data_IF_652295854500
#
_entry.id   IF_652295854500
#
_cell.length_a   1.000
_cell.length_b   1.000
_cell.length_c   1.000
_cell.angle_alpha   90.00
_cell.angle_beta   90.00
_cell.angle_gamma   90.00
#
_symmetry.space_group_name_H-M   'P 1'
#
loop_
_entity.id
_entity.type
_entity.pdbx_description
1 polymer ?
#
# COMPACT_ATOMS: atom_id res chain seq x y z
N UNK A 1 8.33 13.24 3.91
CA UNK A 1 7.43 13.63 5.15
C UNK A 1 8.74 13.94 6.76
N UNK A 2 9.21 14.53 7.04
CA UNK A 2 9.99 14.73 8.24
C UNK A 2 9.35 14.22 9.64
N UNK A 3 9.60 14.17 10.62
CA UNK A 3 9.24 13.48 11.97
C UNK A 3 10.45 14.07 12.77
N UNK A 4 9.88 14.82 13.47
CA UNK A 4 10.23 15.62 14.71
C UNK A 4 10.28 15.65 15.87
N UNK A 5 9.09 15.20 16.14
CA UNK A 5 8.13 14.95 17.47
C UNK A 5 7.01 14.05 17.49
N UNK A 6 6.92 14.21 18.52
CA UNK A 6 5.49 12.63 18.86
C UNK A 6 4.58 13.56 18.20
N UNK A 7 4.07 14.82 18.16
CA UNK A 7 3.11 15.44 17.13
C UNK A 7 3.26 15.09 15.83
N UNK A 8 4.01 14.90 15.38
CA UNK A 8 4.08 14.35 13.94
C UNK A 8 3.52 12.52 13.92
N UNK A 9 2.94 11.92 14.60
CA UNK A 9 1.89 11.12 14.90
C UNK A 9 0.60 11.88 14.45
N UNK A 10 0.38 12.78 14.21
CA UNK A 10 -1.24 13.61 14.81
C UNK A 10 -1.26 14.19 12.99
N UNK A 11 -0.23 14.17 12.11
CA UNK A 11 -0.53 14.18 10.84
C UNK A 11 -1.13 13.62 10.13
N UNK A 12 -1.87 14.47 8.85
CA UNK A 12 -2.79 14.08 8.47
C UNK A 12 -2.78 12.82 7.72
N UNK A 13 -1.54 12.50 7.03
CA UNK A 13 -0.89 11.57 6.13
C UNK A 13 -0.48 9.83 6.88
N UNK A 14 -0.23 10.05 8.17
CA UNK A 14 -0.15 9.37 9.19
C UNK A 14 -0.92 8.85 9.45
N UNK A 15 -1.87 9.35 9.92
CA UNK A 15 -3.38 9.01 10.56
C UNK A 15 -4.32 8.62 9.63
N UNK A 16 -3.85 9.25 7.98
CA UNK A 16 -4.28 8.48 6.99
C UNK A 16 -3.86 6.94 6.37
N UNK A 17 -2.39 6.92 6.45
CA UNK A 17 -1.70 5.58 6.84
C UNK A 17 -2.22 4.36 7.97
N UNK A 18 -2.56 4.64 9.28
CA UNK A 18 -3.26 3.79 9.89
C UNK A 18 -4.66 3.24 9.74
N UNK A 19 -5.39 4.50 9.63
CA UNK A 19 -7.04 3.87 8.78
C UNK A 19 -6.56 3.26 7.95
N UNK A 20 -5.94 3.50 6.92
CA UNK A 20 -5.63 2.78 6.02
C UNK A 20 -5.40 0.82 5.61
N UNK A 21 -4.34 0.71 6.90
CA UNK A 21 -3.56 -0.41 7.56
C UNK A 21 -5.14 -1.06 8.03
N UNK A 22 -5.51 -0.36 8.57
CA UNK A 22 -6.71 -1.18 9.37
C UNK A 22 -7.89 -1.33 8.57
N UNK A 23 -8.14 -0.78 7.52
CA UNK A 23 -9.73 -1.03 7.04
C UNK A 23 -9.16 -1.47 5.28
N UNK A 24 -8.32 -1.28 5.07
CA UNK A 24 -8.34 -1.22 3.54
C UNK A 24 -6.82 -2.63 3.39
N UNK A 25 -6.10 -3.09 3.99
CA UNK A 25 -5.23 -3.86 3.99
C UNK A 25 -5.63 -5.31 4.76
N UNK A 26 -5.58 -6.21 4.04
CA UNK A 26 -5.53 -7.50 4.47
C UNK A 26 -4.05 -8.68 4.00
N UNK A 27 -4.03 -9.45 4.93
CA UNK A 27 -2.97 -10.23 4.43
C UNK A 27 -2.94 -11.32 3.61
N UNK A 28 -2.43 -11.59 2.72
CA UNK A 28 -2.54 -12.32 1.79
C UNK A 28 -3.15 -13.84 2.44
N UNK A 29 -4.15 -14.55 2.42
CA UNK A 29 -4.70 -15.80 2.94
C UNK A 29 -3.69 -16.73 3.36
N UNK A 30 -3.32 -17.55 2.52
CA UNK A 30 -2.07 -18.73 2.56
C UNK A 30 -0.64 -18.37 3.32
N UNK A 31 -0.57 -17.75 3.84
CA UNK A 31 0.45 -17.15 4.53
C UNK A 31 0.66 -17.81 6.35
N UNK A 32 1.56 -18.92 6.39
CA UNK A 32 1.58 -19.74 7.58
C UNK A 32 2.58 -18.72 8.50
N UNK A 33 3.42 -17.99 8.44
CA UNK A 33 4.56 -17.52 8.92
C UNK A 33 4.34 -16.05 8.09
N UNK A 34 4.35 -15.05 9.49
CA UNK A 34 4.34 -13.70 9.49
C UNK A 34 5.93 -13.19 9.89
N UNK A 35 6.89 -13.22 9.20
CA UNK A 35 8.37 -12.07 9.75
C UNK A 35 7.79 -10.66 10.21
N UNK A 36 8.07 -9.96 11.42
CA UNK A 36 8.51 -8.54 12.03
C UNK A 36 9.60 -8.23 12.16
N UNK A 37 9.77 -7.15 11.08
CA UNK A 37 11.48 -7.09 10.79
C UNK A 37 11.71 -5.29 11.40
N UNK A 38 12.95 -4.44 11.72
CA UNK A 38 12.78 -3.79 12.19
C UNK A 38 12.64 -2.31 10.90
N UNK A 39 12.75 -1.59 11.15
CA UNK A 39 12.90 -0.42 10.26
C UNK A 39 14.07 -0.44 9.76
N UNK A 40 14.29 0.77 8.47
CA UNK A 40 16.17 0.63 8.01
C UNK A 40 16.13 2.22 7.58
N UNK A 41 17.67 3.16 7.77
CA UNK A 41 17.31 4.00 7.12
C UNK A 41 16.86 4.45 5.95
N UNK A 42 17.55 3.89 5.15
CA UNK A 42 17.26 3.59 3.55
C UNK A 42 16.09 2.93 3.58
N UNK A 43 15.14 3.29 2.79
CA UNK A 43 13.93 3.76 2.42
C UNK A 43 13.73 3.60 0.26
N UNK A 44 13.06 2.69 0.25
CA UNK A 44 12.12 1.47 0.67
C UNK A 44 12.76 0.59 1.38
N UNK A 45 12.75 -0.20 2.28
CA UNK A 45 13.43 -1.08 3.13
C UNK A 45 14.29 -2.32 2.11
N UNK A 46 13.24 -2.98 1.45
CA UNK A 46 13.76 -3.69 1.16
C UNK A 46 15.28 -3.72 0.25
N UNK A 47 15.66 -2.22 0.03
CA UNK A 47 16.58 -2.17 -1.25
C UNK A 47 18.13 -1.79 -0.22
N UNK A 48 18.14 -1.58 1.55
CA UNK A 48 18.69 -1.69 2.54
C UNK A 48 19.89 -2.53 2.54
N UNK A 49 20.81 -2.74 3.19
CA UNK A 49 22.09 -3.28 3.43
C UNK A 49 21.35 -4.91 4.60
N UNK A 50 20.56 -4.37 5.56
CA UNK A 50 20.18 -4.55 6.71
C UNK A 50 19.09 -6.32 6.42
N UNK A 51 17.92 -5.40 5.27
CA UNK A 51 17.03 -6.13 5.06
C UNK A 51 17.43 -7.26 4.01
N UNK A 52 18.61 -6.82 3.31
CA UNK A 52 19.01 -7.69 1.84
C UNK A 52 19.68 -8.83 2.72
N UNK A 53 20.09 -8.78 3.97
CA UNK A 53 20.39 -9.92 4.85
C UNK A 53 19.43 -10.36 5.49
N UNK A 54 18.44 -10.02 5.92
CA UNK A 54 17.06 -10.49 6.60
C UNK A 54 16.37 -11.69 5.23
N UNK A 55 16.42 -10.98 4.19
CA UNK A 55 15.91 -11.68 2.91
C UNK A 55 16.53 -12.78 2.55
N UNK A 56 17.66 -13.06 2.73
CA UNK A 56 18.54 -13.88 2.50
C UNK A 56 18.52 -15.06 3.62
N UNK A 57 18.37 -14.52 4.73
CA UNK A 57 18.39 -15.60 5.67
C UNK A 57 16.83 -16.29 5.65
N UNK A 58 15.90 -15.57 5.69
CA UNK A 58 14.67 -15.52 5.30
C UNK A 58 14.23 -16.88 4.27
N UNK A 59 15.26 -16.73 3.42
CA UNK A 59 14.99 -17.54 1.93
C UNK A 59 15.50 -18.85 2.52
N UNK A 60 17.06 -18.58 2.44
CA UNK A 60 17.68 -19.59 3.57
C UNK A 60 17.12 -20.91 4.55
N UNK A 61 15.95 -20.57 5.14
CA UNK A 61 15.33 -21.11 5.62
C UNK A 61 13.95 -21.37 5.35
N UNK A 62 13.02 -20.47 4.91
CA UNK A 62 12.32 -21.20 4.06
C UNK A 62 12.42 -21.86 2.92
N UNK A 63 13.28 -21.57 2.01
CA UNK A 63 13.66 -22.56 0.73
C UNK A 63 12.56 -22.52 0.15
N UNK A 64 12.12 -23.92 -0.33
CA UNK A 64 10.35 -24.04 -1.73
C UNK A 64 9.56 -23.23 -0.81
N UNK A 65 9.27 -23.18 0.20
CA UNK A 65 8.38 -22.79 1.26
C UNK A 65 8.06 -21.23 1.22
N UNK A 66 9.04 -20.05 0.65
CA UNK A 66 9.12 -18.92 0.88
C UNK A 66 7.87 -17.82 0.38
N UNK A 67 6.70 -18.99 0.34
CA UNK A 67 5.45 -18.32 -0.48
C UNK A 67 4.49 -18.09 1.00
N UNK A 68 4.77 -19.10 2.02
CA UNK A 68 4.19 -19.33 2.72
C UNK A 68 4.29 -17.92 4.07
N UNK A 69 5.46 -17.48 3.50
CA UNK A 69 6.23 -16.05 4.79
C UNK A 69 5.44 -15.07 3.94
N UNK A 70 5.46 -14.23 5.19
CA UNK A 70 5.02 -12.70 4.83
C UNK A 70 6.13 -11.97 5.59
N UNK A 71 5.99 -10.49 5.37
CA UNK A 71 6.96 -9.82 5.66
C UNK A 71 6.23 -8.22 6.39
N UNK A 72 6.56 -8.22 7.51
CA UNK A 72 5.93 -6.68 8.05
C UNK A 72 7.20 -5.89 8.79
N UNK A 73 7.17 -4.79 8.51
CA UNK A 73 8.24 -3.73 9.16
C UNK A 73 7.48 -2.64 10.30
N UNK A 74 8.46 -3.02 11.39
CA UNK A 74 7.22 -2.16 12.16
C UNK A 74 8.43 -0.63 11.78
N UNK A 75 7.64 0.29 12.52
CA UNK A 75 8.43 1.85 12.58
C UNK A 75 7.91 3.13 12.77
N UNK A 76 8.28 3.87 13.31
CA UNK A 76 7.45 5.09 13.70
C UNK A 76 7.83 6.17 12.86
N UNK A 77 6.98 6.81 12.32
CA UNK A 77 5.63 7.06 13.37
C UNK A 77 4.51 6.24 12.30
N UNK A 78 4.64 5.52 11.40
CA UNK A 78 3.93 4.47 10.79
C UNK A 78 3.43 3.60 11.41
N UNK A 79 4.33 3.03 12.40
CA UNK A 79 3.76 1.70 13.10
C UNK A 79 4.03 0.46 12.16
N UNK A 80 3.26 0.45 11.31
CA UNK A 80 3.12 -1.07 10.54
C UNK A 80 3.01 -0.83 9.46
N UNK A 81 3.96 -1.32 8.47
CA UNK A 81 4.71 -1.32 7.68
C UNK A 81 4.77 -2.61 6.23
N UNK A 82 3.33 -3.17 5.81
CA UNK A 82 3.95 -4.93 5.07
C UNK A 82 4.40 -4.26 4.04
N UNK A 83 5.66 -5.43 3.75
CA UNK A 83 6.28 -5.51 2.42
C UNK A 83 5.90 -4.73 1.29
N UNK A 84 4.50 -5.16 0.51
CA UNK A 84 3.61 -4.58 -0.36
C UNK A 84 3.55 -3.10 -0.33
N UNK A 85 3.59 -2.59 0.53
CA UNK A 85 3.30 -0.88 0.76
C UNK A 85 4.66 -0.28 0.92
N UNK A 86 5.85 -0.91 0.78
CA UNK A 86 7.21 0.25 1.56
C UNK A 86 7.42 1.25 0.59
N UNK A 87 7.05 0.62 -0.73
CA UNK A 87 7.57 1.82 -2.00
C UNK A 87 6.22 3.19 -1.98
N UNK A 88 5.00 2.88 -1.01
CA UNK A 88 3.70 4.01 -1.30
C UNK A 88 4.33 5.08 -0.12
N UNK A 89 3.94 6.27 -0.38
CA UNK A 89 4.16 7.79 0.19
C UNK A 89 3.03 7.13 1.93
N UNK A 90 3.63 7.54 2.77
CA UNK A 90 4.93 8.00 2.67
C UNK A 90 6.08 7.14 3.25
N UNK A 91 5.80 5.85 3.51
CA UNK A 91 6.96 4.98 3.69
C UNK A 91 7.73 4.70 2.94
N UNK A 92 7.86 4.98 2.11
CA UNK A 92 9.06 5.11 0.72
C UNK A 92 9.96 6.35 1.28
N UNK A 93 9.27 7.56 2.21
CA UNK A 93 10.33 8.22 2.21
C UNK A 93 9.92 9.12 3.06
N UNK A 94 9.59 9.12 4.50
CA UNK A 94 9.56 9.78 5.29
C UNK A 94 10.70 9.79 6.24
N UNK A 95 11.65 10.75 6.85
CA UNK A 95 12.62 11.00 7.51
C UNK A 95 12.42 11.27 9.13
N UNK A 96 12.97 10.21 9.79
CA UNK A 96 13.00 10.25 11.73
C UNK A 96 14.64 10.15 12.05
N UNK A 97 14.56 11.08 12.71
CA UNK A 97 15.73 10.40 13.99
C UNK A 97 15.65 9.55 14.07
N UNK A 98 16.59 8.51 14.34
CA UNK A 98 16.70 7.19 14.71
C UNK A 98 17.39 7.22 16.67
N UNK A 99 16.15 7.55 17.53
CA UNK A 99 16.60 7.73 18.64
C UNK A 99 16.98 6.29 19.71
N UNK A 100 16.13 5.89 19.33
CA UNK A 100 16.10 3.90 19.78
C UNK A 100 14.77 3.98 21.22
N UNK A 101 14.54 5.68 21.59
CA UNK A 101 12.97 5.75 22.29
C UNK A 101 11.64 5.56 21.53
N UNK A 102 11.33 5.15 22.49
CA UNK A 102 9.66 5.36 21.70
C UNK A 102 8.78 5.29 23.33
N UNK A 103 7.79 6.45 22.25
CA UNK A 103 7.23 7.25 23.56
C UNK A 103 5.68 6.21 23.61
N UNK A 104 4.93 6.10 24.88
CA UNK A 104 3.98 5.41 24.95
C UNK A 104 2.85 5.77 23.48
N UNK A 105 2.52 6.73 23.29
CA UNK A 105 1.83 6.94 22.05
C UNK A 105 2.51 6.21 20.89
N UNK A 106 3.56 5.83 20.53
CA UNK A 106 4.00 5.64 18.93
C UNK A 106 3.77 3.78 19.90
N UNK A 107 4.18 3.13 20.83
CA UNK A 107 4.02 2.16 21.01
C UNK A 107 2.48 1.62 21.03
N UNK A 108 1.43 2.31 21.35
CA UNK A 108 0.22 1.90 22.14
C UNK A 108 -0.81 2.25 20.33
N UNK A 109 0.20 2.66 19.51
CA UNK A 109 -0.49 3.01 17.75
C UNK A 109 0.36 1.55 17.68
N UNK A 110 1.65 1.64 17.24
CA UNK A 110 2.15 0.16 17.13
C UNK A 110 1.01 -1.36 17.72
N UNK A 111 0.86 -1.34 18.67
CA UNK A 111 0.46 -2.36 19.38
C UNK A 111 -1.19 -2.30 18.54
N UNK A 112 -1.93 -1.57 18.20
CA UNK A 112 -3.06 -1.16 18.11
C UNK A 112 -3.26 -1.83 16.46
N UNK A 113 -2.10 -1.91 15.75
CA UNK A 113 -2.22 -2.09 14.54
C UNK A 113 -1.72 -3.34 14.35
N UNK A 114 -0.66 -3.95 15.11
CA UNK A 114 0.34 -5.62 14.91
C UNK A 114 -1.57 -6.24 15.43
N UNK A 115 -2.16 -5.94 16.05
CA UNK A 115 -3.14 -6.82 16.99
C UNK A 115 -4.31 -6.55 15.91
N UNK A 116 -4.82 -5.52 15.26
CA UNK A 116 -5.58 -5.34 14.36
C UNK A 116 -5.00 -6.64 13.15
N UNK A 117 -3.46 -6.54 12.66
CA UNK A 117 -3.21 -7.33 11.22
C UNK A 117 -3.18 -8.58 11.90
N UNK A 118 -3.09 -9.01 13.22
CA UNK A 118 -2.76 -10.61 13.61
C UNK A 118 -4.77 -11.11 13.58
N UNK A 119 -5.56 -10.19 14.21
CA UNK A 119 -7.27 -10.43 13.98
C UNK A 119 -7.50 -10.91 12.69
N UNK A 120 -6.18 -10.47 11.13
CA UNK A 120 -7.10 -10.65 9.76
C UNK A 120 -5.97 -11.90 9.41
N UNK A 121 -5.39 -11.98 10.26
CA UNK A 121 -4.63 -13.56 9.23
C UNK A 121 -4.40 -14.96 10.35
N UNK A 122 -4.14 -16.21 9.67
CA UNK A 122 -3.88 -17.10 10.62
C UNK A 122 -2.80 -17.68 10.45
N UNK A 123 -1.62 -16.55 10.22
CA UNK A 123 -0.36 -16.92 9.89
C UNK A 123 -0.04 -16.92 11.28
N UNK A 124 1.15 -17.72 12.26
CA UNK A 124 2.30 -17.38 13.55
C UNK A 124 2.94 -16.48 12.60
N UNK A 125 3.05 -15.14 13.98
CA UNK A 125 3.70 -14.04 13.90
C UNK A 125 4.73 -14.24 14.81
N UNK A 126 5.92 -13.61 14.14
CA UNK A 126 7.41 -14.05 15.23
C UNK A 126 8.25 -12.49 14.83
N UNK A 127 8.66 -12.50 15.78
CA UNK A 127 9.73 -10.48 16.35
C UNK A 127 11.32 -11.40 15.46
N UNK A 128 11.42 -10.31 14.83
CA UNK A 128 12.96 -10.21 14.46
C UNK A 128 13.68 -8.71 14.25
N UNK A 129 13.62 -8.12 15.24
CA UNK A 129 13.92 -7.18 15.65
C UNK A 129 15.05 -6.34 16.86
N UNK A 130 14.81 -5.46 17.08
CA UNK A 130 15.93 -4.47 18.10
C UNK A 130 15.14 -4.53 19.50
N UNK A 131 15.72 -4.47 21.11
CA UNK A 131 14.78 -4.84 22.06
C UNK A 131 13.96 -4.35 22.36
N UNK A 132 13.67 -2.11 21.63
CA UNK A 132 13.18 -1.33 21.65
C UNK A 132 11.42 -2.01 20.88
N UNK A 133 12.08 -2.97 19.81
CA UNK A 133 10.45 -3.23 19.33
C UNK A 133 9.98 -4.32 19.84
N UNK A 134 10.96 -5.04 20.82
CA UNK A 134 10.88 -6.57 21.13
C UNK A 134 9.80 -6.14 22.41
N UNK A 135 10.43 -5.39 23.23
CA UNK A 135 9.36 -4.75 24.29
C UNK A 135 7.45 -4.39 23.72
N UNK A 136 7.33 -3.93 22.38
CA UNK A 136 6.63 -3.57 21.78
C UNK A 136 5.80 -5.32 21.55
N UNK A 137 6.32 -6.12 21.31
CA UNK A 137 5.99 -7.45 20.77
C UNK A 137 5.54 -8.64 21.90
N UNK A 138 6.35 -8.27 23.03
CA UNK A 138 5.95 -8.96 24.13
C UNK A 138 4.53 -8.33 24.69
N UNK A 139 4.65 -7.01 24.63
CA UNK A 139 2.80 -6.80 25.52
C UNK A 139 1.94 -7.17 24.40
N UNK A 140 1.87 -7.40 23.16
CA UNK A 140 0.91 -8.16 22.73
C UNK A 140 1.33 -9.74 22.66
N UNK A 141 1.75 -10.46 23.21
CA UNK A 141 2.50 -11.75 23.34
C UNK A 141 2.91 -12.09 21.61
N UNK A 142 3.65 -11.76 20.88
CA UNK A 142 4.29 -12.34 20.16
C UNK A 142 5.38 -12.59 20.32
N UNK A 143 5.95 -13.91 19.94
CA UNK A 143 7.22 -14.18 20.37
C UNK A 143 8.55 -13.55 19.32
N UNK A 144 9.38 -13.19 19.97
CA UNK A 144 10.43 -12.36 19.24
C UNK A 144 12.10 -13.73 19.14
N UNK A 145 12.92 -13.82 18.05
CA UNK A 145 13.47 -14.81 17.57
C UNK A 145 14.91 -13.81 17.93
N UNK A 146 15.01 -12.93 17.57
CA UNK A 146 16.14 -11.70 18.32
C UNK A 146 16.39 -10.92 18.09
N UNK A 147 16.63 -10.23 19.42
CA UNK A 147 16.39 -8.84 20.07
C UNK A 147 17.31 -7.52 19.72
N UNK A 148 18.83 -8.40 19.66
CA UNK A 148 19.87 -7.85 19.29
C UNK A 148 20.85 -8.14 18.13
N UNK A 149 22.00 -7.57 17.48
CA UNK A 149 22.81 -7.65 16.70
C UNK A 149 22.60 -8.68 15.83
N UNK A 150 21.40 -7.96 15.05
CA UNK A 150 20.27 -8.39 13.97
C UNK A 150 20.90 -9.25 12.85
N UNK A 151 22.38 -8.54 12.11
CA UNK A 151 23.29 -8.56 11.41
C UNK A 151 23.97 -9.61 11.58
N UNK A 152 24.34 -9.99 12.70
CA UNK A 152 25.37 -11.42 13.31
C UNK A 152 25.20 -12.16 12.70
N UNK A 153 25.95 -13.22 12.19
CA UNK A 153 26.12 -14.18 11.62
C UNK A 153 25.02 -15.67 12.37
N UNK A 154 25.50 -15.73 13.94
CA UNK A 154 24.24 -16.59 14.60
C UNK A 154 23.18 -16.11 14.79
N UNK A 155 22.87 -14.86 14.71
CA UNK A 155 21.20 -14.38 14.64
C UNK A 155 20.46 -14.49 13.54
N UNK A 156 21.38 -14.08 12.26
CA UNK A 156 20.93 -14.92 10.87
C UNK A 156 20.55 -16.20 10.88
N UNK A 157 21.31 -16.95 10.98
CA UNK A 157 21.26 -18.74 11.05
C UNK A 157 19.98 -19.50 11.95
N UNK A 158 20.49 -18.67 13.05
CA UNK A 158 18.99 -18.59 14.29
C UNK A 158 17.87 -18.48 13.13
N UNK A 159 17.51 -17.39 12.99
CA UNK A 159 16.22 -16.92 12.16
C UNK A 159 16.17 -17.43 10.89
N UNK A 160 17.08 -18.61 10.00
CA UNK A 160 16.62 -19.50 9.35
C UNK A 160 16.32 -20.36 9.56
N UNK A 161 17.05 -20.86 10.45
CA UNK A 161 16.60 -21.96 11.87
C UNK A 161 15.13 -22.03 12.28
N UNK A 162 14.76 -21.30 12.75
CA UNK A 162 13.32 -21.13 13.51
C UNK A 162 12.04 -20.79 12.48
N UNK A 163 12.62 -20.18 11.11
CA UNK A 163 11.63 -19.91 10.18
C UNK A 163 11.69 -21.67 9.48
N UNK A 164 12.69 -22.46 9.32
CA UNK A 164 12.63 -23.61 9.03
C UNK A 164 12.30 -24.75 9.80
N UNK A 165 11.81 -24.73 10.90
CA UNK A 165 11.24 -25.42 12.27
C UNK A 165 9.19 -24.87 12.11
N UNK A 166 9.25 -24.03 12.28
CA UNK A 166 7.75 -23.44 11.91
C UNK A 166 7.22 -23.50 10.45
N UNK A 167 8.08 -23.66 9.11
CA UNK A 167 7.03 -24.47 8.14
C UNK A 167 7.62 -25.92 8.16
N UNK A 168 8.05 -27.02 9.15
CA UNK A 168 8.43 -27.70 8.83
C UNK A 168 7.06 -28.72 8.32
N UNK A 169 6.02 -28.51 9.21
CA UNK A 169 4.65 -29.12 9.02
C UNK A 169 4.04 -28.93 7.50
N UNK A 170 4.68 -27.70 6.86
CA UNK A 170 3.34 -27.00 5.92
C UNK A 170 3.76 -27.57 4.23
N UNK A 171 3.11 -27.28 4.02
CA UNK A 171 2.97 -28.04 2.58
C UNK A 171 3.56 -26.50 1.39
N UNK A 172 4.15 -26.70 0.83
CA UNK A 172 4.60 -25.56 -0.86
C UNK A 172 3.25 -25.08 -1.44
N UNK A 173 3.49 -24.13 -1.50
CA UNK A 173 2.25 -23.48 -2.48
C UNK A 173 2.39 -22.59 -3.28
N UNK A 174 1.83 -22.28 -4.59
CA UNK A 174 2.01 -21.53 -5.76
C UNK A 174 1.44 -20.42 -5.30
N UNK A 175 2.26 -19.19 -5.61
CA UNK A 175 2.06 -17.75 -4.85
C UNK A 175 2.39 -16.79 -5.81
N UNK A 176 1.55 -15.77 -6.86
CA UNK A 176 2.44 -14.66 -7.46
C UNK A 176 2.17 -13.90 -6.45
N UNK A 177 3.62 -13.52 -5.87
CA UNK A 177 3.87 -11.79 -4.92
C UNK A 177 4.10 -11.09 -5.25
N UNK A 178 3.85 -10.81 -6.79
CA UNK A 178 3.60 -9.65 -7.97
C UNK A 178 2.23 -9.03 -8.15
N UNK A 179 1.32 -10.40 -7.90
CA UNK A 179 0.04 -10.08 -8.50
C UNK A 179 -0.92 -9.21 -7.24
N UNK A 180 -0.41 -10.18 -5.86
CA UNK A 180 -0.88 -9.71 -4.31
C UNK A 180 -0.49 -7.97 -4.38
N UNK A 181 1.06 -7.99 -4.74
CA UNK A 181 1.57 -6.67 -4.63
C UNK A 181 0.87 -5.75 -5.19
N UNK A 182 0.47 -5.70 -6.71
CA UNK A 182 -0.68 -4.64 -6.93
C UNK A 182 -1.96 -4.57 -6.42
N UNK A 183 -2.51 -6.16 -5.56
CA UNK A 183 -3.73 -6.03 -5.37
C UNK A 183 -3.83 -5.49 -3.88
N UNK A 184 -2.65 -5.32 -3.16
CA UNK A 184 -2.53 -5.10 -1.93
C UNK A 184 -2.40 -2.90 -1.84
N UNK A 185 -1.51 -2.98 -3.01
CA UNK A 185 -1.23 -1.49 -3.47
C UNK A 185 -3.17 -0.87 -4.14
N UNK A 186 -3.78 -1.85 -5.08
CA UNK A 186 -5.17 -0.91 -5.59
C UNK A 186 -5.64 -0.94 -3.99
N UNK A 187 -6.02 -2.07 -3.41
CA UNK A 187 -6.89 -1.98 -2.22
C UNK A 187 -6.33 -0.90 -1.26
N UNK A 188 -5.05 -0.73 -1.25
CA UNK A 188 -4.34 0.67 -0.28
C UNK A 188 -4.80 2.00 -1.00
N UNK A 189 -5.00 1.97 -2.19
CA UNK A 189 -5.38 3.45 -2.89
C UNK A 189 -6.67 3.54 -2.85
N UNK A 190 -7.52 2.71 -3.60
CA UNK A 190 -9.05 3.07 -3.67
C UNK A 190 -9.83 2.36 -3.16
N UNK A 191 -9.39 1.76 -1.80
CA UNK A 191 -10.13 1.24 -0.53
C UNK A 191 -10.47 -0.12 -0.94
N UNK A 192 -11.03 -1.18 0.48
CA UNK A 192 -11.68 -2.72 0.77
C UNK A 192 -12.30 -3.33 -0.83
N UNK A 193 -11.55 -4.17 -1.09
CA UNK A 193 -12.46 -4.86 -2.02
C UNK A 193 -11.88 -4.65 -3.85
N UNK A 194 -11.18 -3.48 -3.66
CA UNK A 194 -10.68 -2.98 -5.43
C UNK A 194 -9.58 -4.07 -5.34
N UNK A 195 -8.69 -4.52 -4.74
CA UNK A 195 -7.56 -5.53 -5.42
C UNK A 195 -7.73 -6.30 -6.45
N UNK A 196 -9.04 -7.19 -6.46
CA UNK A 196 -9.06 -8.13 -7.81
C UNK A 196 -9.69 -7.11 -8.56
N UNK A 197 -10.72 -6.43 -8.42
CA UNK A 197 -11.32 -5.38 -9.23
C UNK A 197 -10.55 -4.94 -10.25
N UNK A 198 -9.72 -4.30 -10.03
CA UNK A 198 -8.08 -3.43 -10.76
C UNK A 198 -7.42 -4.64 -11.32
N UNK A 199 -6.98 -5.32 -10.61
CA UNK A 199 -6.51 -6.31 -10.62
C UNK A 199 -7.14 -7.92 -10.81
N UNK A 200 -7.38 -7.99 -11.81
CA UNK A 200 -8.45 -9.59 -11.87
C UNK A 200 -7.06 -10.40 -12.21
N UNK A 201 -7.67 -11.22 -12.34
CA UNK A 201 -6.90 -12.85 -12.53
C UNK A 201 -5.98 -12.74 -13.83
N UNK A 202 -5.32 -13.19 -14.80
CA UNK A 202 -4.92 -13.27 -15.77
C UNK A 202 -4.41 -11.98 -16.31
N UNK A 203 -4.24 -10.86 -15.35
CA UNK A 203 -3.41 -9.81 -15.57
C UNK A 203 -1.90 -9.96 -16.26
N UNK A 204 -1.13 -9.14 -17.43
CA UNK A 204 0.33 -9.44 -17.91
C UNK A 204 0.81 -8.10 -17.49
N UNK A 205 1.94 -8.53 -16.63
CA UNK A 205 2.75 -7.37 -16.50
C UNK A 205 4.13 -6.81 -17.57
N UNK A 206 3.91 -5.74 -17.88
CA UNK A 206 5.28 -5.46 -18.83
C UNK A 206 6.21 -4.80 -17.45
N UNK A 207 7.02 -4.43 -17.76
CA UNK A 207 8.03 -3.49 -16.81
C UNK A 207 7.75 -2.59 -15.84
N UNK A 208 6.72 -1.53 -16.41
CA UNK A 208 5.87 -0.94 -15.73
C UNK A 208 4.81 -1.10 -15.43
N UNK A 209 3.87 -1.34 -16.27
CA UNK A 209 2.63 -1.41 -16.95
C UNK A 209 1.60 -3.18 -17.11
N UNK A 210 0.57 -2.77 -16.56
CA UNK A 210 -0.47 -3.72 -16.64
C UNK A 210 -1.68 -4.34 -17.15
N UNK A 211 -1.46 -5.06 -17.94
CA UNK A 211 -2.40 -5.33 -19.20
C UNK A 211 -3.40 -6.22 -18.73
N UNK A 212 -4.44 -6.36 -19.22
CA UNK A 212 -6.12 -7.26 -19.21
C UNK A 212 -6.54 -7.06 -20.58
N UNK A 213 -6.56 -8.51 -20.60
CA UNK A 213 -7.68 -8.79 -22.53
C UNK A 213 -6.63 -7.75 -23.58
N UNK A 214 -5.29 -7.73 -23.30
CA UNK A 214 -4.89 -6.98 -24.12
C UNK A 214 -4.59 -5.34 -24.14
N UNK A 215 -5.42 -4.81 -23.19
CA UNK A 215 -5.71 -3.50 -23.01
C UNK A 215 -4.81 -3.06 -21.50
N UNK A 216 -4.61 -2.27 -22.22
CA UNK A 216 -3.42 -1.54 -20.70
C UNK A 216 -4.37 -0.85 -19.74
N UNK A 217 -4.05 -1.07 -18.57
CA UNK A 217 -5.23 -0.81 -17.28
C UNK A 217 -4.88 -0.10 -16.49
N UNK A 218 -3.28 -0.14 -16.36
CA UNK A 218 -2.79 0.91 -14.95
C UNK A 218 -1.45 0.70 -15.07
N UNK A 219 -0.71 1.87 -14.74
CA UNK A 219 1.09 2.00 -15.08
C UNK A 219 1.55 2.01 -13.29
N UNK A 220 2.31 1.16 -12.76
CA UNK A 220 3.09 1.54 -11.41
C UNK A 220 4.06 2.27 -11.64
N UNK A 221 3.46 3.42 -10.86
CA UNK A 221 4.54 4.89 -10.16
C UNK A 221 5.75 4.29 -10.09
N UNK A 222 6.78 4.51 -10.71
CA UNK A 222 8.43 4.18 -10.36
C UNK A 222 8.77 5.21 -9.21
N UNK A 223 8.66 6.00 -9.06
CA UNK A 223 9.18 6.78 -7.69
C UNK A 223 8.44 6.26 -5.91
N UNK A 224 7.14 5.93 -6.14
CA UNK A 224 6.07 5.94 -5.00
C UNK A 224 4.88 4.76 -4.87
N UNK A 225 5.21 3.22 -6.13
CA UNK A 225 4.66 2.76 -6.05
C UNK A 225 2.99 2.42 -6.01
N UNK A 226 2.21 4.11 -6.47
CA UNK A 226 0.73 3.88 -6.61
C UNK A 226 0.15 3.32 -8.49
N UNK A 227 -0.75 3.00 -7.97
CA UNK A 227 -1.47 2.65 -9.57
C UNK A 227 -2.18 3.98 -10.43
N UNK A 228 -0.80 4.15 -11.30
CA UNK A 228 -1.54 5.26 -12.14
C UNK A 228 -2.67 4.70 -13.12
N UNK A 229 -3.88 4.60 -13.06
CA UNK A 229 -4.94 3.80 -13.83
C UNK A 229 -5.27 4.35 -15.31
N UNK A 230 -5.14 3.71 -16.94
CA UNK A 230 -5.67 4.76 -17.48
C UNK A 230 -7.28 4.53 -17.85
N UNK A 231 -7.55 4.85 -18.47
CA UNK A 231 -9.00 5.30 -18.64
C UNK A 231 -10.13 3.96 -18.69
N UNK A 232 -9.40 2.42 -19.06
CA UNK A 232 -9.96 1.08 -19.51
C UNK A 232 -9.61 0.81 -18.07
N UNK A 233 -8.65 1.04 -16.92
CA UNK A 233 -8.70 0.84 -16.02
C UNK A 233 -9.41 1.53 -14.52
N UNK A 234 -9.90 3.07 -15.20
CA UNK A 234 -10.63 3.57 -14.52
C UNK A 234 -12.34 3.26 -14.39
N UNK A 235 -12.44 2.10 -15.42
CA UNK A 235 -13.94 1.84 -15.63
C UNK A 235 -14.49 0.97 -14.40
N UNK A 236 -12.94 0.30 -13.96
CA UNK A 236 -13.33 -0.31 -12.56
C UNK A 236 -14.07 0.84 -11.09
N UNK A 237 -12.98 2.09 -11.29
CA UNK A 237 -13.41 3.00 -10.24
C UNK A 237 -15.23 3.37 -10.40
N UNK A 238 -15.39 3.39 -11.91
CA UNK A 238 -17.03 4.03 -12.43
C UNK A 238 -18.05 2.67 -11.72
N UNK A 239 -17.55 1.76 -11.91
CA UNK A 239 -18.15 0.46 -11.48
C UNK A 239 -18.80 0.60 -10.16
N UNK A 240 -17.94 0.81 -9.13
CA UNK A 240 -18.33 0.21 -7.71
C UNK A 240 -18.45 2.21 -7.13
N UNK A 241 -18.50 2.99 -8.27
CA UNK A 241 -18.67 4.39 -7.79
C UNK A 241 -17.57 5.10 -6.63
N UNK A 242 -16.91 4.32 -6.70
CA UNK A 242 -15.03 5.00 -5.57
C UNK A 242 -14.31 5.71 -6.76
N UNK A 243 -14.20 6.85 -6.06
CA UNK A 243 -13.32 7.55 -6.81
C UNK A 243 -13.33 8.59 -7.89
N UNK A 244 -14.63 8.73 -7.94
CA UNK A 244 -15.71 8.68 -8.99
C UNK A 244 -15.33 10.28 -9.15
N UNK A 245 -15.84 11.18 -10.22
CA UNK A 245 -15.71 12.93 -10.62
C UNK A 245 -17.21 12.66 -11.68
N UNK A 246 -18.26 12.96 -11.33
CA UNK A 246 -19.54 12.95 -12.63
C UNK A 246 -19.12 15.13 -13.22
N UNK A 247 -19.26 14.64 -14.43
CA UNK A 247 -19.34 16.39 -14.97
C UNK A 247 -20.60 16.51 -15.76
N UNK A 248 -20.51 16.92 -16.45
CA UNK A 248 -22.09 17.18 -17.19
C UNK A 248 -21.50 17.61 -18.96
N UNK A 249 -20.48 17.79 -19.06
CA UNK A 249 -19.70 18.12 -20.41
C UNK A 249 -18.38 17.20 -20.69
N UNK A 250 -18.24 17.48 -22.06
CA UNK A 250 -17.31 16.36 -22.63
C UNK A 250 -15.55 17.26 -22.16
N UNK A 251 -14.75 17.28 -21.56
CA UNK A 251 -13.44 17.59 -21.76
C UNK A 251 -13.19 18.03 -22.74
N UNK A 252 -12.82 19.26 -22.80
CA UNK A 252 -11.99 19.97 -24.44
C UNK A 252 -10.44 20.19 -23.76
N UNK A 253 -10.12 20.06 -22.50
CA UNK A 253 -8.53 20.58 -21.70
C UNK A 253 -8.79 19.84 -21.28
N UNK A 254 -7.35 19.41 -20.18
CA UNK A 254 -6.61 18.47 -19.45
C UNK A 254 -7.16 19.24 -17.96
N UNK A 255 -8.27 20.34 -18.05
CA UNK A 255 -8.50 20.78 -16.74
C UNK A 255 -9.82 20.51 -16.44
N UNK A 256 -10.75 19.83 -15.64
CA UNK A 256 -12.16 19.88 -14.91
C UNK A 256 -11.86 20.86 -13.53
N UNK A 257 -12.82 22.20 -14.29
CA UNK A 257 -13.10 23.11 -13.15
C UNK A 257 -14.23 23.13 -11.72
N UNK A 258 -14.39 23.55 -10.98
CA UNK A 258 -15.54 23.42 -10.15
C UNK A 258 -17.40 23.27 -10.76
N UNK A 259 -17.46 24.56 -11.38
CA UNK A 259 -18.09 24.83 -12.30
C UNK A 259 -19.12 23.97 -13.00
N UNK A 260 -18.26 22.71 -13.52
CA UNK A 260 -18.89 21.53 -14.13
C UNK A 260 -18.83 20.32 -13.83
N UNK A 261 -18.82 19.91 -12.56
CA UNK A 261 -19.01 18.90 -11.57
C UNK A 261 -20.31 18.64 -11.03
N UNK A 262 -21.05 17.47 -11.42
CA UNK A 262 -22.20 17.50 -10.72
C UNK A 262 -21.99 16.62 -9.31
N UNK A 263 -21.42 15.99 -9.34
CA UNK A 263 -21.35 14.87 -7.86
C UNK A 263 -19.35 14.67 -8.21
N UNK A 264 -19.09 13.86 -6.93
CA UNK A 264 -18.25 13.88 -6.50
C UNK A 264 -17.66 13.34 -5.23
N UNK A 265 -17.12 11.93 -5.27
CA UNK A 265 -17.44 10.67 -4.43
C UNK A 265 -16.45 11.55 -3.10
N UNK A 266 -17.08 11.18 -1.94
CA UNK A 266 -16.18 12.61 -0.83
C UNK A 266 -15.19 11.98 -0.21
N UNK A 267 -14.70 10.55 -0.42
CA UNK A 267 -14.05 10.43 0.33
C UNK A 267 -12.49 10.64 -0.62
N UNK A 268 -12.74 11.36 -2.05
CA UNK A 268 -11.55 11.69 -2.67
C UNK A 268 -10.71 13.20 -1.48
N UNK A 269 -9.64 13.08 -1.63
CA UNK A 269 -8.63 14.06 -1.35
C UNK A 269 -7.59 14.49 -1.97
N UNK A 270 -7.04 15.36 -1.98
CA UNK A 270 -5.90 16.55 -3.10
C UNK A 270 -4.96 15.41 -3.06
N UNK A 271 -5.00 14.89 -4.52
CA UNK A 271 -3.55 14.20 -4.50
C UNK A 271 -3.83 12.76 -5.36
N UNK A 272 -5.12 12.57 -4.51
CA UNK A 272 -5.52 11.03 -5.44
C UNK A 272 -5.52 10.96 -6.58
N UNK A 273 -5.51 10.09 -7.20
CA UNK A 273 -6.27 9.43 -8.53
C UNK A 273 -7.70 8.83 -8.71
N UNK A 274 -7.92 9.76 -9.53
CA UNK A 274 -9.87 9.88 -10.20
C UNK A 274 -10.26 9.82 -11.16
N UNK A 275 -11.22 8.57 -11.44
CA UNK A 275 -11.94 8.68 -13.05
C UNK A 275 -12.73 9.75 -12.88
N UNK A 276 -13.13 10.74 -14.19
CA UNK A 276 -14.19 11.38 -15.08
C UNK A 276 -14.97 10.97 -15.53
N UNK A 277 -16.57 10.75 -14.66
CA UNK A 277 -17.46 9.93 -15.68
C UNK A 277 -18.61 11.21 -16.49
N UNK A 278 -18.74 10.93 -17.05
CA UNK A 278 -19.82 11.93 -18.26
C UNK A 278 -20.71 11.08 -19.12
N UNK A 279 -22.13 10.88 -19.02
CA UNK A 279 -23.16 10.10 -19.22
C UNK A 279 -22.41 8.31 -19.23
N UNK A 280 -22.12 8.22 -17.46
CA UNK A 280 -22.04 6.70 -17.28
C UNK A 280 -20.40 6.26 -17.75
N UNK A 281 -20.13 7.04 -18.53
CA UNK A 281 -18.47 6.72 -18.94
C UNK A 281 -17.89 7.37 -18.80
N UNK A 282 -16.44 6.55 -18.33
CA UNK A 282 -15.21 7.35 -17.99
C UNK A 282 -14.33 8.14 -19.45
N UNK A 283 -14.83 9.42 -19.24
CA UNK A 283 -14.16 10.34 -20.04
C UNK A 283 -12.56 11.12 -19.88
N UNK A 284 -12.24 10.34 -18.94
CA UNK A 284 -10.82 10.78 -18.38
C UNK A 284 -10.63 10.30 -17.26
N UNK A 285 -9.00 10.27 -16.54
CA UNK A 285 -8.15 10.05 -15.70
C UNK A 285 -7.69 10.97 -15.41
N UNK A 286 -7.08 11.22 -13.81
CA UNK A 286 -6.14 12.52 -13.72
C UNK A 286 -5.91 12.12 -11.77
N UNK A 287 -5.72 13.72 -11.53
CA UNK A 287 -5.69 13.61 -9.86
C UNK A 287 -6.26 15.00 -9.65
N UNK A 288 -6.90 14.48 -8.49
CA UNK A 288 -7.67 15.40 -7.97
C UNK A 288 -7.20 16.36 -7.45
N UNK A 289 -7.10 17.91 -6.95
CA UNK A 289 -6.79 19.32 -7.02
C UNK A 289 -7.08 19.71 -5.47
N UNK A 290 -8.84 19.35 -5.13
CA UNK A 290 -9.37 19.53 -4.08
C UNK A 290 -10.21 18.30 -3.79
N UNK A 291 -10.64 18.46 -2.59
CA UNK A 291 -11.23 16.98 -1.82
C UNK A 291 -12.95 17.01 -2.39
N UNK A 292 -13.35 15.67 -2.59
CA UNK A 292 -14.64 15.56 -2.86
C UNK A 292 -15.81 16.49 -2.53
N UNK A 293 -15.26 17.47 -1.32
CA UNK A 293 -16.67 18.16 -0.87
C UNK A 293 -16.52 19.45 -1.32
N UNK A 294 -15.19 19.55 -1.46
CA UNK A 294 -14.84 21.50 -1.91
C UNK A 294 -15.13 21.21 -3.69
N UNK A 295 -14.73 20.24 -4.28
CA UNK A 295 -15.15 20.04 -5.71
C UNK A 295 -16.53 20.66 -5.94
N UNK A 296 -18.00 20.15 -4.85
CA UNK A 296 -19.08 20.30 -4.96
C UNK A 296 -19.07 21.63 -4.54
N UNK A 297 -18.42 22.04 -3.17
CA UNK A 297 -18.91 23.55 -3.24
C UNK A 297 -18.63 24.59 -3.64
N UNK A 298 -17.37 24.39 -4.16
CA UNK A 298 -16.31 25.48 -5.09
C UNK A 298 -17.03 26.21 -6.16
N UNK A 299 -17.60 27.61 -6.41
CA UNK A 299 -17.69 27.87 -7.62
C UNK A 299 -17.05 28.49 -8.47
N UNK A 300 -15.43 28.05 -8.45
CA UNK A 300 -14.83 28.38 -9.17
C UNK A 300 -13.36 27.68 -8.59
N UNK A 301 -12.34 27.41 -9.83
CA UNK A 301 -10.63 26.73 -9.13
C UNK A 301 -10.76 25.40 -10.08
N UNK A 302 -9.44 24.85 -10.34
CA UNK A 302 -9.18 23.36 -10.72
C UNK A 302 -9.64 22.78 -9.86
N UNK A 303 -10.46 21.66 -10.30
CA UNK A 303 -11.09 20.67 -9.12
C UNK A 303 -10.03 19.02 -9.48
N UNK A 304 -9.60 18.83 -10.90
CA UNK A 304 -9.12 17.85 -11.41
C UNK A 304 -8.41 18.02 -12.39
N UNK A 305 -7.18 17.64 -12.61
CA UNK A 305 -5.70 17.77 -13.76
C UNK A 305 -6.10 16.46 -14.62
N UNK A 306 -6.13 16.17 -15.18
CA UNK A 306 -6.37 15.22 -16.04
C UNK A 306 -5.23 14.29 -17.19
N UNK A 307 -4.41 13.37 -16.77
CA UNK A 307 -3.65 12.81 -17.32
C UNK A 307 -4.06 12.25 -18.83
N UNK A 308 -4.97 11.77 -18.77
CA UNK A 308 -5.40 11.24 -20.13
C UNK A 308 -6.90 11.70 -20.42
N UNK A 309 -7.75 11.83 -21.18
CA UNK A 309 -8.68 11.77 -21.65
C UNK A 309 -9.16 11.25 -22.92
N UNK A 310 -10.76 10.71 -23.24
CA UNK A 310 -10.95 10.17 -24.18
C UNK A 310 -11.02 11.71 -25.42
N UNK A 311 -10.49 11.57 -26.44
CA UNK A 311 -10.43 12.28 -27.55
C UNK A 311 -11.99 12.14 -28.25
N UNK A 312 -12.61 13.02 -28.36
CA UNK A 312 -14.14 13.23 -29.11
C UNK A 312 -13.92 12.27 -30.64
N UNK A 313 -14.40 10.89 -30.60
CA UNK A 313 -14.24 10.37 -31.90
C UNK A 313 -15.15 11.74 -33.08
N UNK A 314 -14.72 11.95 -33.64
CA UNK A 314 -15.58 12.45 -34.67
C UNK A 314 -16.69 11.62 -35.51
N UNK A 315 -18.34 11.42 -34.91
CA UNK A 315 -18.57 11.14 -35.65
C UNK A 315 -19.28 11.78 -36.70
N UNK A 316 -18.68 11.40 -37.82
CA UNK A 316 -18.65 11.01 -39.14
C UNK A 316 -19.67 11.01 -39.08
N UNK A 317 -20.33 12.21 -39.65
CA UNK A 317 -21.85 12.00 -40.19
C UNK A 317 -22.23 11.15 -41.04
N UNK A 318 -23.51 10.54 -40.30
CA UNK A 318 -24.42 10.05 -41.73
C UNK A 318 -25.24 10.52 -42.33
#
# INVERSE_FOLDING_TARGET
MKYYSCDSLNRPEVKRWHRRIKEYYFPPEDIKLTVVLPCSAKKPYSISKSHMKFRKAIKAGAGKKLNLVHEVILTSPLGMVPRELEELYPACCYDTSVTGYWSEEEKSTVEELIRNYAGKTHSKIVGYCSEAYAEILDSVGIEVIARDNLLGENNLNLLSRRIRDFLVQEERIKRNRNLEKLRAVAEFQFGKGMGEIIIPEGVKLGRNDIYYKNKKIARLHHRYGYLNLTIEGADALAEKGKYTVSIDFMPETNSIFCAGIIDADRTIVPGDEVAVVYKEEVVGVGRAVLNGMEMLRAERGMAVKLRKRRKQIALSAS
#
